data_IF_411129392118
#
_entry.id   IF_411129392118
#
_cell.length_a   1.000
_cell.length_b   1.000
_cell.length_c   1.000
_cell.angle_alpha   90.00
_cell.angle_beta   90.00
_cell.angle_gamma   90.00
#
_symmetry.space_group_name_H-M   'P 1'
#
loop_
_entity.id
_entity.type
_entity.pdbx_description
1 polymer ?
#
# COMPACT_ATOMS: atom_id res chain seq x y z
N UNK A 1 7.77 -10.45 -11.09
CA UNK A 1 8.23 -9.32 -10.83
C UNK A 1 9.39 -8.94 -9.65
N UNK A 2 8.80 -9.80 -8.86
CA UNK A 2 9.33 -10.05 -6.93
C UNK A 2 11.10 -10.34 -7.26
N UNK A 3 11.31 -11.41 -7.74
CA UNK A 3 12.38 -12.22 -7.83
C UNK A 3 13.25 -11.25 -8.90
N UNK A 4 12.99 -10.53 -10.00
CA UNK A 4 14.04 -9.07 -10.71
C UNK A 4 14.64 -8.29 -10.04
N UNK A 5 13.06 -7.69 -8.98
CA UNK A 5 13.90 -6.58 -7.77
C UNK A 5 14.54 -7.65 -7.01
N UNK A 6 14.93 -8.46 -6.58
CA UNK A 6 15.61 -9.16 -5.23
C UNK A 6 17.08 -9.43 -6.42
N UNK A 7 17.13 -9.57 -7.48
CA UNK A 7 18.21 -9.90 -8.22
C UNK A 7 18.95 -8.83 -8.28
N UNK A 8 17.95 -7.43 -8.86
CA UNK A 8 18.54 -6.33 -8.91
C UNK A 8 19.51 -5.19 -7.43
N UNK A 9 18.29 -5.58 -6.64
CA UNK A 9 18.68 -5.05 -4.96
C UNK A 9 19.40 -5.84 -4.03
N UNK A 10 19.01 -6.69 -4.05
CA UNK A 10 18.87 -7.85 -2.88
C UNK A 10 17.77 -8.16 -2.00
N UNK A 11 17.54 -9.27 -1.56
CA UNK A 11 16.41 -9.69 -0.68
C UNK A 11 15.83 -8.40 0.35
N UNK A 12 17.20 -7.87 0.99
CA UNK A 12 16.98 -6.95 2.10
C UNK A 12 16.57 -6.01 1.74
N UNK A 13 16.24 -5.43 0.17
CA UNK A 13 15.52 -4.11 -0.17
C UNK A 13 13.89 -4.09 -0.88
N UNK A 14 14.13 -5.57 -0.55
CA UNK A 14 12.46 -5.84 -1.40
C UNK A 14 11.11 -6.14 -0.81
N UNK A 15 10.19 -5.30 -0.39
CA UNK A 15 9.12 -5.59 0.41
C UNK A 15 7.41 -4.90 -0.78
N UNK A 16 6.82 -5.98 -0.55
CA UNK A 16 5.16 -6.25 -1.03
C UNK A 16 4.32 -5.35 -0.79
N UNK A 17 3.27 -4.58 -1.16
CA UNK A 17 2.50 -4.35 -0.70
C UNK A 17 1.19 -4.53 -1.80
N UNK A 18 -0.21 -4.58 -1.28
CA UNK A 18 -0.70 -5.68 -1.89
C UNK A 18 -2.28 -4.35 -2.33
N UNK A 19 -2.40 -3.13 -1.95
CA UNK A 19 -3.00 -2.04 -2.21
C UNK A 19 -4.39 -2.39 -1.80
N UNK A 20 -4.32 -3.38 -1.12
CA UNK A 20 -6.36 -3.97 -0.94
C UNK A 20 -6.83 -3.11 0.18
N UNK A 21 -7.67 -2.70 -0.19
CA UNK A 21 -9.15 -2.37 0.50
C UNK A 21 -9.99 -2.83 1.35
N UNK A 22 -10.59 -1.99 2.15
CA UNK A 22 -11.76 -3.04 3.29
C UNK A 22 -12.73 -3.34 2.80
N UNK A 23 -13.13 -1.92 1.48
CA UNK A 23 -14.71 -1.94 0.87
C UNK A 23 -14.37 -1.65 -0.53
N UNK A 24 -14.45 -2.93 -1.67
CA UNK A 24 -13.89 -2.18 -2.93
C UNK A 24 -15.58 -1.64 -3.05
N UNK A 25 -16.91 -1.93 -2.89
CA UNK A 25 -17.69 -1.05 -2.90
C UNK A 25 -17.92 0.60 -3.05
N UNK A 26 -17.39 0.57 -1.52
CA UNK A 26 -16.93 1.77 -0.92
C UNK A 26 -16.21 2.81 -1.68
N UNK A 27 -15.15 2.28 -2.45
CA UNK A 27 -14.06 2.65 -3.39
C UNK A 27 -14.69 3.20 -4.90
N UNK A 28 -15.58 1.63 -5.64
CA UNK A 28 -16.14 2.06 -6.39
C UNK A 28 -17.24 3.35 -6.87
N UNK A 29 -18.20 3.28 -5.57
CA UNK A 29 -19.11 4.49 -4.79
C UNK A 29 -18.54 5.69 -5.10
N UNK A 30 -17.33 5.79 -4.38
CA UNK A 30 -16.15 7.11 -4.63
C UNK A 30 -15.95 7.69 -6.04
N UNK A 31 -15.42 6.81 -6.77
CA UNK A 31 -14.94 6.69 -7.83
C UNK A 31 -16.06 7.59 -9.03
N UNK A 32 -16.96 6.26 -8.96
CA UNK A 32 -18.79 6.77 -10.09
C UNK A 32 -18.78 8.17 -9.67
N UNK A 33 -18.79 8.95 -7.85
CA UNK A 33 -19.44 9.59 -7.77
C UNK A 33 -18.54 11.24 -8.39
N UNK A 34 -17.08 10.72 -8.59
CA UNK A 34 -15.82 11.71 -8.88
C UNK A 34 -15.45 10.86 -10.05
N UNK A 35 -16.26 11.16 -11.03
CA UNK A 35 -15.91 10.17 -12.37
C UNK A 35 -14.97 11.46 -13.47
N UNK A 36 -15.73 12.51 -12.91
CA UNK A 36 -15.08 13.29 -13.77
C UNK A 36 -13.21 13.65 -13.59
N UNK A 37 -12.82 13.30 -11.90
CA UNK A 37 -11.45 13.56 -11.62
C UNK A 37 -10.89 12.33 -12.08
N UNK A 38 -11.54 11.06 -12.82
CA UNK A 38 -11.05 9.31 -13.21
C UNK A 38 -11.28 9.86 -14.70
N UNK A 39 -11.81 10.66 -15.43
CA UNK A 39 -12.24 10.47 -16.83
C UNK A 39 -11.34 10.21 -17.31
N UNK A 40 -9.93 10.19 -17.42
CA UNK A 40 -9.08 9.67 -18.14
C UNK A 40 -8.81 8.21 -17.85
N UNK A 41 -9.36 7.57 -16.72
CA UNK A 41 -8.84 6.70 -16.28
C UNK A 41 -10.33 5.22 -15.91
N UNK A 42 -10.92 6.19 -16.99
CA UNK A 42 -12.18 4.54 -17.21
C UNK A 42 -11.42 3.08 -17.11
N UNK A 43 -10.12 2.98 -16.69
CA UNK A 43 -9.48 1.93 -16.79
C UNK A 43 -9.76 1.29 -14.78
N UNK A 44 -10.06 2.47 -13.80
CA UNK A 44 -10.14 1.94 -12.42
C UNK A 44 -11.22 1.29 -13.02
N UNK A 45 -12.65 2.04 -13.20
CA UNK A 45 -14.11 1.33 -13.07
C UNK A 45 -14.31 0.17 -13.79
N UNK A 46 -13.54 0.04 -15.28
CA UNK A 46 -13.61 -1.45 -15.86
C UNK A 46 -13.22 -1.87 -14.97
N UNK A 47 -11.61 -2.31 -13.94
CA UNK A 47 -10.99 -2.76 -13.59
C UNK A 47 -11.79 -3.62 -12.41
N UNK A 48 -12.33 -2.65 -11.87
CA UNK A 48 -13.65 -3.30 -10.79
C UNK A 48 -14.77 -3.73 -11.04
N UNK A 49 -15.02 -3.01 -12.34
CA UNK A 49 -16.00 -4.11 -13.32
C UNK A 49 -16.01 -5.50 -13.26
N UNK A 50 -14.42 -6.03 -13.60
CA UNK A 50 -14.11 -7.05 -13.69
C UNK A 50 -13.93 -7.78 -12.93
N UNK A 51 -14.48 -7.46 -11.82
CA UNK A 51 -13.70 -8.70 -10.74
C UNK A 51 -12.45 -8.12 -9.93
N UNK A 52 -12.19 -6.93 -10.12
CA UNK A 52 -10.82 -6.89 -9.56
C UNK A 52 -11.09 -6.68 -8.30
N UNK A 53 -10.28 -7.95 -7.50
CA UNK A 53 -10.70 -8.37 -6.32
C UNK A 53 -10.73 -7.97 -4.80
N UNK A 54 -11.93 -8.23 -4.49
CA UNK A 54 -12.27 -7.32 -3.13
C UNK A 54 -11.64 -8.72 -2.09
N UNK A 55 -10.87 -8.61 -1.20
CA UNK A 55 -10.60 -9.18 0.08
C UNK A 55 -10.61 -10.91 0.40
N UNK A 56 -11.44 -11.37 -0.86
CA UNK A 56 -11.52 -12.56 -0.89
C UNK A 56 -10.49 -13.67 -1.06
N UNK A 57 -9.71 -12.80 -2.22
CA UNK A 57 -8.61 -13.12 -2.98
C UNK A 57 -7.06 -12.79 -2.95
N UNK A 58 -6.45 -11.92 -2.03
CA UNK A 58 -5.69 -11.60 -1.57
C UNK A 58 -4.87 -12.70 -0.81
N UNK A 59 -5.60 -13.86 0.35
CA UNK A 59 -5.07 -14.97 0.82
C UNK A 59 -4.49 -15.81 -0.01
N UNK A 60 -5.08 -16.47 -1.40
CA UNK A 60 -4.89 -17.31 -2.46
C UNK A 60 -3.89 -16.75 -3.34
N UNK A 61 -4.02 -15.23 -3.65
CA UNK A 61 -2.68 -14.07 -3.91
C UNK A 61 -1.50 -14.81 -4.04
N UNK A 62 -1.53 -14.23 -2.26
CA UNK A 62 0.00 -14.39 -1.34
C UNK A 62 0.13 -16.18 -1.62
N UNK A 63 -0.54 -16.90 -1.33
CA UNK A 63 -0.55 -18.20 -1.35
C UNK A 63 0.61 -18.56 -2.88
N UNK A 64 -0.39 -18.38 -3.87
CA UNK A 64 0.29 -18.36 -5.29
C UNK A 64 1.63 -17.82 -5.42
N UNK A 65 2.04 -16.60 -4.75
CA UNK A 65 3.11 -16.09 -4.87
C UNK A 65 4.42 -16.73 -4.08
N UNK A 66 4.03 -17.41 -2.75
CA UNK A 66 4.76 -18.02 -1.54
C UNK A 66 4.85 -19.59 -2.51
N UNK A 67 4.13 -19.82 -3.12
CA UNK A 67 4.65 -21.23 -3.47
C UNK A 67 5.56 -21.21 -5.16
N UNK A 68 5.17 -19.68 -5.79
CA UNK A 68 6.55 -19.46 -7.19
C UNK A 68 7.56 -19.33 -6.28
N UNK A 69 7.73 -18.20 -5.16
CA UNK A 69 9.13 -18.08 -4.37
C UNK A 69 9.44 -18.91 -3.90
N UNK A 70 9.27 -19.79 -3.22
CA UNK A 70 9.80 -21.44 -3.04
C UNK A 70 10.17 -21.94 -4.40
N UNK A 71 9.38 -22.04 -5.02
CA UNK A 71 9.82 -22.67 -6.59
C UNK A 71 11.10 -22.27 -7.09
N UNK A 72 10.99 -21.02 -7.25
CA UNK A 72 12.07 -20.59 -7.48
C UNK A 72 13.62 -20.44 -6.38
N UNK A 73 13.28 -21.32 -5.25
CA UNK A 73 14.77 -21.32 -3.69
C UNK A 73 15.11 -20.19 -2.98
N UNK A 74 14.02 -19.51 -2.57
CA UNK A 74 13.81 -18.40 -1.68
C UNK A 74 13.44 -19.59 -0.57
N UNK A 75 14.24 -19.06 0.80
CA UNK A 75 14.06 -19.71 1.90
C UNK A 75 12.61 -19.15 2.83
N UNK A 76 12.32 -19.26 3.66
CA UNK A 76 11.55 -19.24 5.12
C UNK A 76 11.70 -17.76 4.89
N UNK A 77 13.06 -17.51 5.37
CA UNK A 77 13.90 -16.28 5.80
C UNK A 77 13.89 -15.03 4.94
N UNK A 78 13.90 -15.36 3.62
CA UNK A 78 13.83 -14.43 2.45
C UNK A 78 12.34 -14.26 2.45
N UNK A 79 11.27 -14.59 2.64
CA UNK A 79 10.17 -14.57 2.45
C UNK A 79 9.59 -13.56 4.10
N UNK A 80 9.83 -13.67 4.57
CA UNK A 80 10.01 -13.22 6.01
C UNK A 80 10.24 -11.74 5.74
N UNK A 81 11.50 -11.14 5.08
CA UNK A 81 11.76 -9.99 4.80
C UNK A 81 11.27 -9.44 3.87
N UNK A 82 10.99 -10.00 2.74
CA UNK A 82 9.77 -9.43 1.76
C UNK A 82 8.52 -9.21 2.15
N UNK A 83 7.99 -9.93 2.59
CA UNK A 83 6.08 -9.83 3.32
C UNK A 83 6.25 -8.88 4.36
N UNK A 84 7.44 -8.49 5.03
CA UNK A 84 7.20 -7.15 6.43
C UNK A 84 8.56 -6.70 6.78
N UNK A 85 9.10 -8.04 7.14
CA UNK A 85 10.16 -7.77 7.76
C UNK A 85 11.47 -6.99 7.36
N UNK A 86 11.69 -6.45 6.02
CA UNK A 86 12.18 -5.40 5.45
C UNK A 86 11.47 -4.01 6.21
N UNK A 87 10.87 -3.90 5.97
CA UNK A 87 9.65 -2.73 6.19
C UNK A 87 9.66 -2.66 7.40
N UNK A 88 9.53 -3.77 8.46
CA UNK A 88 9.91 -3.59 9.99
C UNK A 88 10.89 -2.71 10.41
N UNK A 89 12.33 -3.22 9.88
CA UNK A 89 13.58 -3.20 9.67
C UNK A 89 13.61 -1.76 9.78
N UNK A 90 12.87 -1.11 8.35
CA UNK A 90 13.33 -0.06 8.60
C UNK A 90 12.23 1.11 9.18
N UNK A 91 11.23 1.00 9.65
CA UNK A 91 10.80 1.85 10.36
C UNK A 91 11.32 1.88 11.77
N UNK A 92 11.78 0.71 12.29
CA UNK A 92 12.64 0.59 13.72
C UNK A 92 13.72 1.82 13.48
N UNK A 93 14.45 1.61 12.42
CA UNK A 93 15.41 2.48 12.40
C UNK A 93 15.09 3.89 12.22
N UNK A 94 14.06 4.56 11.27
CA UNK A 94 13.42 5.61 11.46
C UNK A 94 13.38 6.10 12.56
N UNK A 95 11.91 5.36 13.22
CA UNK A 95 11.52 5.58 14.83
C UNK A 95 12.90 5.86 16.28
N UNK A 96 13.63 5.53 15.39
CA UNK A 96 15.37 5.32 16.48
C UNK A 96 15.05 6.60 17.26
N UNK A 97 15.33 6.85 18.43
CA UNK A 97 15.14 8.54 18.70
C UNK A 97 14.08 9.35 18.48
N UNK A 98 12.99 8.88 17.75
CA UNK A 98 11.78 9.39 17.91
C UNK A 98 11.26 9.63 19.41
N UNK A 99 10.62 11.07 19.60
CA UNK A 99 10.04 11.18 20.87
C UNK A 99 8.29 11.08 20.11
N UNK A 100 7.84 10.54 21.01
CA UNK A 100 6.50 9.47 20.19
C UNK A 100 5.61 10.79 20.68
N UNK A 101 6.03 12.40 21.81
CA UNK A 101 5.16 12.88 22.21
C UNK A 101 5.10 14.09 21.01
N UNK A 102 6.48 14.51 20.67
CA UNK A 102 7.12 14.94 19.60
C UNK A 102 6.49 14.91 18.15
N UNK A 103 6.29 13.74 18.03
CA UNK A 103 6.00 13.21 16.41
C UNK A 103 4.17 13.56 16.80
N UNK A 104 3.31 13.19 17.41
CA UNK A 104 2.21 13.75 18.01
C UNK A 104 1.56 15.25 17.52
N UNK A 105 2.76 15.95 17.95
CA UNK A 105 2.60 17.40 18.25
C UNK A 105 2.62 17.48 16.81
N UNK A 106 3.56 17.21 15.85
CA UNK A 106 4.07 17.80 14.96
C UNK A 106 3.15 16.92 13.42
N UNK A 107 2.66 16.06 13.69
CA UNK A 107 1.66 15.17 12.85
C UNK A 107 -0.02 16.08 12.97
N UNK A 108 0.00 16.67 14.53
CA UNK A 108 -1.50 17.30 14.64
C UNK A 108 -1.26 18.64 14.37
N UNK A 109 0.31 19.72 14.37
CA UNK A 109 0.01 20.63 13.43
C UNK A 109 -0.16 20.45 11.51
N UNK A 110 -0.08 19.49 11.72
CA UNK A 110 0.38 19.33 9.93
C UNK A 110 -1.47 19.11 9.50
N UNK A 111 -1.42 18.41 10.40
CA UNK A 111 -2.99 18.23 10.16
C UNK A 111 -4.14 19.24 10.03
N UNK A 112 -3.99 20.17 10.93
CA UNK A 112 -5.03 21.44 11.59
C UNK A 112 -4.24 21.86 9.92
N UNK A 113 -3.08 22.66 9.54
CA UNK A 113 -2.74 23.15 8.69
C UNK A 113 -3.33 22.90 7.24
N UNK A 114 -3.44 21.44 7.31
CA UNK A 114 -4.28 20.50 5.77
C UNK A 114 -5.63 20.85 5.92
N UNK A 115 -6.49 20.83 6.95
CA UNK A 115 -7.50 20.83 6.67
C UNK A 115 -8.11 21.93 6.50
N UNK A 116 -7.15 23.54 7.66
CA UNK A 116 -7.72 24.71 6.83
C UNK A 116 -7.09 25.47 5.02
N UNK A 117 -5.66 24.34 4.70
CA UNK A 117 -5.84 24.66 3.28
C UNK A 117 -7.16 24.00 2.85
N UNK A 118 -7.38 23.31 2.86
CA UNK A 118 -8.94 22.25 2.23
C UNK A 118 -10.41 23.07 2.66
N UNK A 119 -10.48 23.41 3.55
CA UNK A 119 -11.52 24.54 4.01
C UNK A 119 -11.04 26.13 2.62
N UNK A 120 -10.04 26.41 2.64
CA UNK A 120 -9.85 28.10 2.21
C UNK A 120 -10.09 27.36 0.73
N UNK A 121 -9.49 26.24 0.15
CA UNK A 121 -9.97 25.80 -1.55
C UNK A 121 -11.26 25.21 -1.70
N UNK A 122 -11.85 24.87 -1.03
CA UNK A 122 -13.43 24.65 -1.27
C UNK A 122 -14.27 25.16 -0.90
N UNK A 123 -13.48 26.76 0.02
CA UNK A 123 -14.75 27.92 0.12
C UNK A 123 -14.81 28.80 -1.03
N UNK A 124 -14.11 28.64 -2.56
CA UNK A 124 -13.95 29.33 -3.69
C UNK A 124 -14.81 28.21 -4.82
#
# INVERSE_FOLDING_TARGET
MIDYYVKLVGVDHVGIATDDMFSTKGVVDFAMKNAKMYDDGGYMIDAFNKGATGNGELSKILAAITDDLWARGYSNEDLAKIYGGNKMRVYAQVSEGVDPKAFQEQYSKRLEMLTKMRHEHMGK
#
